data_IF_803553384184
#
_entry.id   IF_803553384184
#
_cell.length_a   1.000
_cell.length_b   1.000
_cell.length_c   1.000
_cell.angle_alpha   90.00
_cell.angle_beta   90.00
_cell.angle_gamma   90.00
#
_symmetry.space_group_name_H-M   'P 1'
#
loop_
_entity.id
_entity.type
_entity.pdbx_description
1 polymer ?
#
# COMPACT_ATOMS: atom_id res chain seq x y z
N UNK A 1 2.66 18.85 0.67
CA UNK A 1 1.10 19.28 0.55
C UNK A 1 0.64 19.69 2.17
N UNK A 2 1.03 19.02 3.30
CA UNK A 2 1.28 19.75 4.44
C UNK A 2 2.41 20.32 4.95
N UNK A 3 3.40 20.16 4.26
CA UNK A 3 4.32 20.81 4.56
C UNK A 3 4.38 22.45 4.08
N UNK A 4 3.81 22.64 3.16
CA UNK A 4 3.80 23.94 2.53
C UNK A 4 2.50 24.54 2.62
N UNK A 5 1.62 24.06 3.72
CA UNK A 5 0.36 24.64 4.18
C UNK A 5 0.24 25.53 5.60
N UNK A 6 1.04 25.51 6.58
CA UNK A 6 0.98 25.74 7.86
C UNK A 6 0.38 24.90 8.69
N UNK A 7 0.23 25.10 9.88
CA UNK A 7 -1.12 24.45 10.65
C UNK A 7 -2.50 24.54 10.46
N UNK A 8 -2.77 23.78 9.62
CA UNK A 8 -4.10 23.68 8.99
C UNK A 8 -4.99 22.51 9.45
N UNK A 9 -5.66 22.35 10.53
CA UNK A 9 -6.48 21.12 11.00
C UNK A 9 -6.75 21.04 10.05
N UNK A 10 -7.86 21.84 8.45
CA UNK A 10 -8.79 21.01 8.13
C UNK A 10 -8.32 20.07 6.60
N UNK A 11 -6.90 20.64 6.60
CA UNK A 11 -6.16 19.83 5.34
C UNK A 11 -5.91 18.69 5.87
N UNK A 12 -5.36 19.17 7.33
CA UNK A 12 -4.76 17.42 8.25
C UNK A 12 -6.31 16.34 7.93
N UNK A 13 -7.13 16.80 8.41
CA UNK A 13 -8.64 15.95 8.22
C UNK A 13 -8.36 15.21 6.78
N UNK A 14 -8.41 16.22 5.87
CA UNK A 14 -8.47 15.33 4.56
C UNK A 14 -7.37 14.19 3.97
N UNK A 15 -6.09 14.96 4.53
CA UNK A 15 -5.03 14.17 4.24
C UNK A 15 -5.48 12.91 5.23
N UNK A 16 -5.62 12.50 6.31
CA UNK A 16 -5.83 11.35 6.70
C UNK A 16 -7.11 10.67 6.50
N UNK A 17 -8.24 11.32 6.06
CA UNK A 17 -9.03 10.50 5.55
C UNK A 17 -8.78 9.89 4.47
N UNK A 18 -8.17 10.33 3.68
CA UNK A 18 -7.92 10.26 1.79
C UNK A 18 -6.65 8.81 2.04
N UNK A 19 -6.22 9.03 3.05
CA UNK A 19 -4.70 8.21 3.05
C UNK A 19 -5.21 6.67 3.74
N UNK A 20 -6.18 6.65 4.97
CA UNK A 20 -7.25 5.96 5.44
C UNK A 20 -7.63 5.46 4.31
N UNK A 21 -8.94 5.82 3.75
CA UNK A 21 -9.64 5.14 2.45
C UNK A 21 -8.60 4.61 1.49
N UNK A 22 -7.47 5.40 0.92
CA UNK A 22 -6.68 4.43 0.08
C UNK A 22 -6.36 3.25 0.44
N UNK A 23 -5.33 3.33 2.30
CA UNK A 23 -5.01 2.10 2.67
C UNK A 23 -5.96 0.87 2.83
N UNK A 24 -7.47 1.38 3.29
CA UNK A 24 -8.43 0.31 3.55
C UNK A 24 -8.88 -0.55 2.05
N UNK A 25 -8.22 0.66 0.91
CA UNK A 25 -9.20 0.06 -0.62
C UNK A 25 -7.63 -1.40 -0.77
N UNK A 26 -6.38 -0.91 -0.44
CA UNK A 26 -5.33 -1.37 -0.96
C UNK A 26 -5.83 -2.96 -0.22
N UNK A 27 -5.92 -2.97 1.09
CA UNK A 27 -6.06 -4.38 2.00
C UNK A 27 -7.08 -4.72 0.96
N UNK A 28 -8.27 -4.16 1.40
CA UNK A 28 -9.82 -4.83 0.31
C UNK A 28 -9.29 -5.95 -0.70
N UNK A 29 -8.41 -5.09 -1.55
CA UNK A 29 -7.94 -5.55 -3.28
C UNK A 29 -7.17 -6.69 -3.04
N UNK A 30 -5.80 -6.27 -2.06
CA UNK A 30 -5.23 -7.59 -1.83
C UNK A 30 -5.77 -8.48 -1.46
N UNK A 31 -6.44 -8.75 -0.11
CA UNK A 31 -7.54 -9.86 0.20
C UNK A 31 -7.98 -10.52 -1.21
N UNK A 32 -8.84 -9.85 -2.10
CA UNK A 32 -9.48 -10.34 -3.15
C UNK A 32 -8.54 -11.08 -3.85
N UNK A 33 -7.39 -10.48 -4.37
CA UNK A 33 -6.32 -11.01 -5.22
C UNK A 33 -6.15 -12.20 -4.61
N UNK A 34 -5.37 -12.18 -3.21
CA UNK A 34 -5.13 -13.46 -2.56
C UNK A 34 -6.05 -14.77 -2.83
N UNK A 35 -7.22 -14.36 -2.50
CA UNK A 35 -8.88 -14.98 -2.62
C UNK A 35 -8.67 -16.28 -4.09
N UNK A 36 -8.52 -15.11 -4.95
CA UNK A 36 -8.48 -15.25 -6.47
C UNK A 36 -7.30 -16.23 -6.77
N UNK A 37 -6.22 -16.41 -6.16
CA UNK A 37 -4.84 -17.03 -5.99
C UNK A 37 -4.80 -19.04 -5.30
N UNK A 38 -5.75 -18.73 -4.20
CA UNK A 38 -5.81 -19.46 -3.55
C UNK A 38 -6.76 -20.66 -4.32
N UNK A 39 -6.23 -21.90 -4.51
CA UNK A 39 -7.46 -23.11 -4.36
C UNK A 39 -7.59 -23.89 -3.21
N UNK A 40 -8.55 -23.68 -3.16
CA UNK A 40 -9.48 -24.11 -1.22
C UNK A 40 -8.63 -25.28 -0.94
N UNK A 41 -7.81 -25.98 -1.46
CA UNK A 41 -7.21 -27.68 -1.02
C UNK A 41 -5.80 -27.46 -0.18
N UNK A 42 -5.21 -26.24 0.05
CA UNK A 42 -3.85 -26.03 1.29
C UNK A 42 -4.40 -24.26 2.17
N UNK A 43 -5.21 -24.17 2.45
CA UNK A 43 -5.22 -22.92 2.71
C UNK A 43 -5.09 -22.15 3.84
N UNK A 44 -5.03 -23.56 4.78
CA UNK A 44 -3.97 -22.55 6.46
C UNK A 44 -3.27 -21.93 6.10
N UNK A 45 -1.66 -22.80 5.48
CA UNK A 45 -0.21 -22.36 5.06
C UNK A 45 0.04 -21.52 4.55
N UNK A 46 -1.11 -21.32 3.37
CA UNK A 46 -0.76 -20.08 2.16
C UNK A 46 -1.51 -18.93 2.58
N UNK A 47 -2.21 -19.09 3.31
CA UNK A 47 -2.95 -17.48 3.94
C UNK A 47 -2.01 -17.24 4.93
N UNK A 48 -1.31 -18.03 5.59
CA UNK A 48 -0.59 -17.66 6.76
C UNK A 48 0.59 -17.12 6.18
N UNK A 49 0.87 -17.47 5.22
CA UNK A 49 2.05 -17.03 4.77
C UNK A 49 1.98 -15.19 3.78
N UNK A 50 1.10 -15.20 3.17
CA UNK A 50 0.74 -14.41 2.31
C UNK A 50 0.62 -12.90 3.34
N UNK A 51 -0.54 -13.01 4.66
CA UNK A 51 -0.68 -12.62 5.72
C UNK A 51 -0.08 -12.06 6.27
N UNK A 52 0.93 -12.82 6.73
CA UNK A 52 2.82 -12.38 7.60
C UNK A 52 3.33 -12.13 6.43
N UNK A 53 3.61 -11.83 4.86
CA UNK A 53 4.12 -10.88 4.12
C UNK A 53 3.51 -9.86 3.86
N UNK A 54 1.92 -9.46 3.94
CA UNK A 54 1.65 -8.63 3.78
C UNK A 54 1.90 -8.09 5.08
N UNK A 55 2.18 -8.16 6.37
CA UNK A 55 2.43 -7.41 7.66
C UNK A 55 3.96 -6.93 7.97
N UNK A 56 4.60 -8.39 7.33
CA UNK A 56 5.91 -7.84 7.76
C UNK A 56 6.85 -7.06 6.97
N UNK A 57 6.81 -7.12 5.73
CA UNK A 57 7.37 -6.27 4.69
C UNK A 57 7.02 -4.52 4.85
N UNK A 58 6.00 -4.37 5.03
CA UNK A 58 5.71 -2.98 5.31
C UNK A 58 6.16 -2.62 6.83
N UNK A 59 5.62 -3.50 7.86
CA UNK A 59 6.27 -3.21 8.98
C UNK A 59 7.47 -2.82 9.28
N UNK A 60 8.45 -3.77 9.05
CA UNK A 60 10.34 -3.69 8.55
C UNK A 60 10.24 -2.53 8.28
N UNK A 61 9.56 -1.72 7.42
CA UNK A 61 10.29 -0.56 6.42
C UNK A 61 9.53 0.35 6.92
N UNK A 62 8.57 0.38 7.28
CA UNK A 62 7.85 1.75 8.48
C UNK A 62 9.11 1.73 9.55
N UNK A 63 9.69 0.34 10.30
CA UNK A 63 10.21 0.61 11.37
C UNK A 63 11.74 1.32 11.31
N UNK A 64 12.10 1.47 9.86
CA UNK A 64 13.43 2.43 9.27
C UNK A 64 12.97 3.40 9.29
N UNK A 65 11.75 3.73 8.91
CA UNK A 65 11.19 5.04 8.06
C UNK A 65 11.46 6.33 9.34
N UNK A 66 11.98 6.47 10.31
CA UNK A 66 12.12 7.38 11.09
C UNK A 66 13.55 7.66 10.71
N UNK A 67 13.81 6.96 11.19
CA UNK A 67 15.81 7.23 10.62
C UNK A 67 16.01 7.65 9.43
N UNK A 68 15.14 7.14 8.49
CA UNK A 68 15.10 8.08 6.80
C UNK A 68 14.44 9.36 7.14
N UNK A 69 13.68 9.39 7.33
CA UNK A 69 13.15 10.83 7.28
C UNK A 69 14.09 11.99 8.00
N UNK A 70 14.89 11.47 9.46
CA UNK A 70 15.54 12.63 10.09
C UNK A 70 16.71 12.77 9.46
N UNK A 71 17.13 11.93 8.27
CA UNK A 71 18.56 12.16 7.06
C UNK A 71 17.61 12.71 6.22
N UNK A 72 16.72 12.68 5.45
CA UNK A 72 16.23 13.58 4.31
C UNK A 72 14.71 14.13 4.07
N UNK A 73 14.26 14.74 5.64
CA UNK A 73 13.12 15.51 5.76
C UNK A 73 11.85 14.75 5.66
N UNK A 74 10.67 15.15 6.20
CA UNK A 74 9.60 14.66 5.67
C UNK A 74 8.96 14.63 4.37
N UNK A 75 9.83 15.68 3.51
CA UNK A 75 8.89 16.36 2.38
C UNK A 75 9.44 15.39 1.21
N UNK A 76 10.60 15.11 1.10
CA UNK A 76 11.62 14.22 0.61
C UNK A 76 10.73 12.98 0.93
N UNK A 77 10.92 12.40 1.93
CA UNK A 77 10.54 11.34 2.44
C UNK A 77 8.95 10.63 1.47
N UNK A 78 7.88 11.50 1.93
CA UNK A 78 6.50 11.39 1.51
C UNK A 78 6.60 11.42 -0.03
N UNK A 79 7.50 12.34 -0.58
CA UNK A 79 7.60 12.39 -1.94
C UNK A 79 8.70 10.90 -2.78
N UNK A 80 9.35 10.50 -1.97
CA UNK A 80 9.91 9.07 -2.33
C UNK A 80 8.86 7.87 -1.75
N UNK A 81 8.21 7.86 -0.87
CA UNK A 81 6.92 7.17 -0.90
C UNK A 81 6.08 6.89 -1.93
N UNK A 82 5.30 7.91 -2.56
CA UNK A 82 4.65 8.29 -3.26
C UNK A 82 5.29 7.61 -5.08
N UNK A 83 6.10 7.81 -5.21
CA UNK A 83 6.82 7.61 -6.49
C UNK A 83 7.14 6.19 -6.47
N UNK A 84 7.25 5.56 -5.23
CA UNK A 84 7.45 4.28 -5.04
C UNK A 84 6.29 3.47 -5.57
N UNK A 85 5.00 4.32 -5.33
CA UNK A 85 3.61 3.75 -5.35
C UNK A 85 3.29 3.64 -6.98
N UNK A 86 4.32 4.48 -7.99
CA UNK A 86 3.91 4.76 -9.17
C UNK A 86 4.06 2.87 -10.17
N UNK A 87 5.37 2.74 -10.25
CA UNK A 87 5.92 1.03 -10.21
C UNK A 87 5.02 0.07 -10.30
N UNK A 88 4.23 0.00 -9.02
CA UNK A 88 3.15 -0.91 -8.54
C UNK A 88 1.76 -0.36 -8.95
N UNK A 89 1.51 0.96 -9.43
CA UNK A 89 0.32 0.91 -10.51
C UNK A 89 0.69 0.69 -11.71
N UNK A 90 1.77 0.82 -12.40
CA UNK A 90 1.89 -0.27 -13.32
C UNK A 90 2.13 -1.61 -13.88
N UNK A 91 2.66 -2.16 -12.73
CA UNK A 91 2.46 -3.76 -12.40
C UNK A 91 1.10 -4.28 -12.41
N UNK A 92 0.34 -3.20 -11.72
CA UNK A 92 -1.34 -3.67 -11.35
C UNK A 92 -1.77 -3.41 -12.94
N UNK A 93 -1.65 -2.30 -13.55
CA UNK A 93 -2.23 -2.19 -14.66
C UNK A 93 -1.94 -3.35 -15.96
N UNK A 94 -0.33 -3.54 -15.91
CA UNK A 94 0.24 -4.67 -16.66
C UNK A 94 -0.56 -6.41 -16.46
N UNK A 95 -0.66 -6.29 -15.06
CA UNK A 95 -1.13 -7.63 -14.34
C UNK A 95 -2.75 -7.69 -14.92
N UNK A 96 -3.32 -6.34 -14.88
CA UNK A 96 -4.96 -6.43 -15.21
C UNK A 96 -4.58 -6.64 -16.50
N UNK A 97 -3.74 -6.37 -17.36
CA UNK A 97 -4.43 -6.82 -19.18
C UNK A 97 -3.64 -8.20 -19.33
N UNK A 98 -3.05 -8.97 -18.81
CA UNK A 98 -2.70 -10.09 -18.91
C UNK A 98 -4.10 -11.09 -18.42
N UNK A 99 -4.28 -10.84 -16.99
CA UNK A 99 -5.58 -11.31 -16.63
C UNK A 99 -6.51 -10.83 -16.78
N UNK A 100 -6.86 -11.26 -18.12
CA UNK A 100 -8.31 -10.53 -18.36
C UNK A 100 -9.36 -10.99 -17.79
N UNK A 101 -9.65 -10.14 -16.78
CA UNK A 101 -11.05 -10.98 -15.59
C UNK A 101 -12.27 -10.94 -16.11
N UNK A 102 -12.31 -11.06 -17.43
CA UNK A 102 -13.09 -10.98 -18.11
C UNK A 102 -13.77 -12.42 -19.09
N UNK A 103 -13.78 -12.79 -18.40
CA UNK A 103 -14.53 -14.40 -18.25
C UNK A 103 -14.76 -14.97 -16.95
N UNK A 104 -15.68 -13.92 -16.23
CA UNK A 104 -17.00 -15.64 -15.63
C UNK A 104 -18.11 -14.22 -15.07
#
# INVERSE_FOLDING_TARGET
LLTTSGHDIGMLYVVITADNLSGGLANAAFIAFLSSLTNISFTAVQYAIFSSLMTLIPKILGGYSGSIVESIGFESFFLMTALMSVPVLVLILFAAKRFNLNEK
#
